data_IF_872057571656
#
_entry.id   IF_872057571656
#
_cell.length_a   1.000
_cell.length_b   1.000
_cell.length_c   1.000
_cell.angle_alpha   90.00
_cell.angle_beta   90.00
_cell.angle_gamma   90.00
#
_symmetry.space_group_name_H-M   'P 1'
#
loop_
_entity.id
_entity.type
_entity.pdbx_description
1 polymer ?
#
# COMPACT_ATOMS: atom_id res chain seq x y z
N UNK A 1 23.51 -4.64 -24.60
CA UNK A 1 22.70 -6.51 -25.20
C UNK A 1 22.81 -7.29 -23.50
N UNK A 2 22.55 -6.80 -22.64
CA UNK A 2 22.63 -7.71 -21.84
C UNK A 2 22.18 -7.75 -20.08
N UNK A 3 20.88 -6.86 -19.95
CA UNK A 3 20.21 -6.65 -19.19
C UNK A 3 19.03 -7.47 -19.00
N UNK A 4 18.58 -8.31 -20.21
CA UNK A 4 17.30 -8.90 -20.38
C UNK A 4 17.30 -9.93 -19.64
N UNK A 5 18.34 -10.83 -18.90
CA UNK A 5 18.98 -11.87 -18.19
C UNK A 5 18.64 -11.72 -16.88
N UNK A 6 18.44 -10.69 -15.97
CA UNK A 6 18.16 -10.01 -14.57
C UNK A 6 16.94 -9.63 -14.42
N UNK A 7 16.17 -10.11 -15.65
CA UNK A 7 15.01 -9.52 -15.77
C UNK A 7 13.47 -10.74 -15.09
N UNK A 8 14.06 -11.99 -15.14
CA UNK A 8 13.19 -12.97 -14.72
C UNK A 8 13.47 -13.47 -13.60
N UNK A 9 14.54 -12.83 -12.65
CA UNK A 9 14.93 -13.38 -11.29
C UNK A 9 14.48 -12.38 -10.17
N UNK A 10 13.59 -12.59 -8.83
CA UNK A 10 12.88 -11.39 -8.36
C UNK A 10 13.91 -10.88 -6.95
N UNK A 11 15.16 -11.83 -7.19
CA UNK A 11 16.53 -11.20 -6.08
C UNK A 11 17.68 -11.10 -6.73
N UNK A 12 18.17 -11.16 -8.08
CA UNK A 12 18.97 -10.60 -8.75
C UNK A 12 19.53 -9.65 -9.36
N UNK A 13 20.38 -9.31 -8.40
CA UNK A 13 21.12 -7.89 -8.95
C UNK A 13 21.68 -7.63 -10.08
N UNK A 14 21.55 -6.72 -11.11
CA UNK A 14 22.45 -6.05 -12.12
C UNK A 14 24.14 -6.02 -11.85
N UNK A 15 24.25 -5.63 -13.43
CA UNK A 15 25.93 -5.51 -13.20
C UNK A 15 25.97 -3.92 -12.73
N UNK A 16 25.13 -3.38 -12.32
CA UNK A 16 24.99 -1.86 -11.63
C UNK A 16 24.87 -1.91 -9.91
N UNK A 17 24.38 -3.26 -9.20
CA UNK A 17 24.10 -3.92 -8.17
C UNK A 17 22.98 -3.20 -7.43
N UNK A 18 21.29 -3.06 -8.32
CA UNK A 18 20.37 -2.82 -8.51
C UNK A 18 19.66 -3.55 -8.37
N UNK A 19 18.24 -4.24 -8.03
CA UNK A 19 17.08 -4.72 -8.47
C UNK A 19 16.44 -4.32 -9.20
N UNK A 20 16.81 -4.87 -10.43
CA UNK A 20 15.49 -3.87 -11.57
C UNK A 20 14.22 -4.08 -11.20
N UNK A 21 13.87 -5.32 -10.64
CA UNK A 21 12.01 -5.46 -10.02
C UNK A 21 11.64 -4.66 -9.31
N UNK A 22 12.38 -4.02 -8.40
CA UNK A 22 12.09 -2.62 -7.64
C UNK A 22 11.79 -1.60 -7.96
N UNK A 23 13.07 -1.36 -9.35
CA UNK A 23 12.78 0.03 -10.08
C UNK A 23 11.01 -0.04 -10.90
N UNK A 24 11.02 -1.05 -11.42
CA UNK A 24 9.63 -1.54 -12.22
C UNK A 24 8.66 -1.09 -11.09
N UNK A 25 8.15 -1.35 -9.45
CA UNK A 25 7.72 -1.68 -9.26
C UNK A 25 7.43 -0.20 -8.51
N UNK A 26 8.23 0.68 -8.28
CA UNK A 26 8.80 2.00 -7.91
C UNK A 26 7.89 2.97 -9.49
N UNK A 27 8.02 2.75 -10.61
CA UNK A 27 8.17 3.19 -11.59
C UNK A 27 5.87 3.14 -12.14
N UNK A 28 5.50 1.66 -11.06
CA UNK A 28 4.47 1.69 -11.59
C UNK A 28 3.37 2.49 -10.42
N UNK A 29 4.48 2.44 -9.25
CA UNK A 29 3.58 3.46 -7.78
C UNK A 29 4.02 4.92 -8.95
N UNK A 30 4.91 5.19 -9.58
CA UNK A 30 4.94 6.87 -10.27
C UNK A 30 3.83 6.94 -10.96
N UNK A 31 3.84 5.96 -11.82
CA UNK A 31 2.41 6.16 -12.90
C UNK A 31 1.06 6.33 -12.04
N UNK A 32 1.00 5.78 -10.83
CA UNK A 32 -0.47 5.68 -10.06
C UNK A 32 -1.18 7.13 -9.41
N UNK A 33 -2.17 7.38 -9.42
CA UNK A 33 -2.85 8.23 -8.80
C UNK A 33 -2.08 8.62 -7.61
N UNK A 34 -2.00 10.46 -7.18
CA UNK A 34 -1.59 11.31 -6.38
C UNK A 34 -2.10 11.24 -5.23
N UNK A 35 -1.71 10.70 -4.37
CA UNK A 35 -2.21 10.49 -2.54
C UNK A 35 -1.07 11.20 -1.80
N UNK A 36 -2.00 12.09 -1.11
CA UNK A 36 -1.71 12.96 -0.03
C UNK A 36 -1.81 12.95 1.77
N UNK A 37 -0.92 12.55 2.37
CA UNK A 37 -1.40 12.23 3.87
C UNK A 37 -0.28 13.71 4.23
N UNK A 38 -1.44 14.66 5.04
CA UNK A 38 -1.25 15.73 5.97
C UNK A 38 -0.72 15.81 7.61
N UNK A 39 -0.10 15.83 8.30
CA UNK A 39 -0.04 15.69 9.76
C UNK A 39 -0.33 17.31 9.92
N UNK A 40 -1.40 17.45 11.07
CA UNK A 40 -1.55 18.62 11.80
C UNK A 40 -1.38 18.13 12.95
N UNK A 41 -1.53 19.31 14.37
CA UNK A 41 -1.16 19.34 15.57
C UNK A 41 -2.31 18.51 16.21
N UNK A 42 -3.63 18.44 16.11
CA UNK A 42 -4.92 18.14 16.32
C UNK A 42 -5.07 16.89 15.61
N UNK A 43 -4.49 16.52 14.58
CA UNK A 43 -4.94 15.36 13.66
C UNK A 43 -4.12 15.03 12.39
N UNK A 44 -4.79 14.31 11.70
CA UNK A 44 -4.31 13.56 10.20
C UNK A 44 -5.64 13.78 9.14
N UNK A 45 -4.74 14.47 7.85
CA UNK A 45 -5.88 14.23 7.03
C UNK A 45 -5.28 13.39 5.52
N UNK A 46 -5.70 12.61 5.10
CA UNK A 46 -5.46 11.90 3.80
C UNK A 46 -6.40 12.32 2.78
N UNK A 47 -5.85 12.52 1.68
CA UNK A 47 -6.53 12.49 0.30
C UNK A 47 -6.06 12.23 -1.40
N UNK A 48 -6.77 12.25 -2.07
CA UNK A 48 -6.52 11.22 -3.07
C UNK A 48 -7.00 11.53 -4.12
N UNK A 49 -6.38 11.40 -5.30
CA UNK A 49 -7.38 11.97 -6.72
C UNK A 49 -7.98 10.69 -6.92
N UNK A 50 -9.23 11.11 -7.04
CA UNK A 50 -10.31 9.86 -8.01
C UNK A 50 -10.51 10.40 -9.25
N UNK A 51 -9.93 9.54 -10.18
CA UNK A 51 -10.29 9.76 -11.25
C UNK A 51 -10.97 8.91 -11.63
N UNK A 52 -12.29 8.80 -12.26
CA UNK A 52 -13.67 8.39 -12.59
C UNK A 52 -13.16 7.90 -14.67
N UNK A 53 -12.80 6.80 -14.57
CA UNK A 53 -12.44 5.73 -16.10
C UNK A 53 -13.86 6.51 -17.29
N UNK A 54 -14.98 6.46 -16.59
CA UNK A 54 -16.29 6.67 -17.30
C UNK A 54 -17.43 7.31 -16.59
N UNK A 55 -18.52 8.05 -16.91
CA UNK A 55 -19.94 7.88 -16.49
C UNK A 55 -20.90 6.79 -16.13
N UNK A 56 -19.88 5.76 -16.58
CA UNK A 56 -20.77 4.45 -16.18
C UNK A 56 -20.17 3.75 -15.00
N UNK A 57 -19.33 4.31 -13.81
CA UNK A 57 -19.18 3.80 -12.75
C UNK A 57 -19.95 4.76 -12.04
N UNK A 58 -20.42 4.15 -10.87
CA UNK A 58 -20.42 4.95 -9.76
C UNK A 58 -19.63 5.29 -9.14
N UNK A 59 -19.31 6.66 -8.54
CA UNK A 59 -18.06 6.95 -7.68
C UNK A 59 -18.49 6.17 -6.62
N UNK A 60 -19.74 6.15 -5.86
CA UNK A 60 -19.54 5.51 -4.62
C UNK A 60 -18.76 4.28 -4.33
N UNK A 61 -18.72 3.35 -5.33
CA UNK A 61 -18.05 2.10 -5.61
C UNK A 61 -16.39 1.88 -5.70
N UNK A 62 -16.31 3.56 -5.75
CA UNK A 62 -14.86 3.27 -6.01
C UNK A 62 -13.94 3.99 -5.10
N UNK A 63 -13.96 3.09 -4.02
CA UNK A 63 -13.09 3.74 -2.58
C UNK A 63 -11.63 3.47 -2.80
N UNK A 64 -10.36 4.44 -2.31
CA UNK A 64 -9.29 4.60 -2.57
C UNK A 64 -8.81 4.60 -1.08
N UNK A 65 -9.70 5.47 -0.03
CA UNK A 65 -8.83 5.59 1.57
C UNK A 65 -10.05 4.31 1.88
N UNK A 66 -9.16 3.70 2.81
CA UNK A 66 -10.52 2.03 3.51
C UNK A 66 -9.82 2.43 5.03
N UNK A 67 -10.95 2.40 5.74
CA UNK A 67 -10.57 2.52 7.25
C UNK A 67 -9.98 1.01 7.75
N UNK A 68 -9.07 1.03 8.47
CA UNK A 68 -8.28 -0.13 9.29
C UNK A 68 -9.01 -0.10 10.69
N UNK A 69 -8.90 0.76 11.50
CA UNK A 69 -10.00 0.98 12.62
C UNK A 69 -10.75 2.56 12.81
N UNK A 70 -10.98 2.32 13.68
CA UNK A 70 -12.11 3.76 13.98
C UNK A 70 -10.62 4.81 14.18
N UNK A 71 -9.95 4.86 14.16
CA UNK A 71 -8.61 5.83 14.74
C UNK A 71 -7.63 5.85 13.26
N UNK A 72 -7.64 4.68 12.06
CA UNK A 72 -7.07 4.69 11.27
C UNK A 72 -7.45 4.41 10.11
N UNK A 73 -6.70 5.18 8.90
CA UNK A 73 -7.23 4.97 7.28
C UNK A 73 -6.08 4.59 6.99
N UNK A 74 -6.35 4.12 5.58
CA UNK A 74 -5.07 3.70 4.41
C UNK A 74 -5.03 4.25 3.62
N UNK A 75 -4.68 4.64 2.67
CA UNK A 75 -4.85 4.79 1.14
C UNK A 75 -3.33 4.25 0.50
N UNK A 76 -3.72 4.51 -0.55
CA UNK A 76 -2.46 3.51 -1.66
C UNK A 76 -1.94 4.98 -3.01
N UNK A 77 -1.10 4.61 -3.29
CA UNK A 77 -0.63 4.99 -4.87
C UNK A 77 -0.12 4.08 -5.54
N UNK A 78 -0.60 3.04 -6.52
CA UNK A 78 -0.53 2.06 -7.61
C UNK A 78 -1.66 1.05 -7.63
N UNK A 79 -0.86 -0.04 -7.60
CA UNK A 79 -2.39 -1.03 -7.67
C UNK A 79 -3.06 -1.21 -7.11
N UNK A 80 -4.48 -1.20 -7.40
CA UNK A 80 -5.75 -1.36 -6.72
C UNK A 80 -5.68 -3.08 -6.07
N UNK A 81 -4.93 -3.84 -6.68
CA UNK A 81 -5.34 -5.01 -6.48
C UNK A 81 -4.60 -5.76 -4.91
N UNK A 82 -3.59 -5.54 -4.86
CA UNK A 82 -2.41 -5.40 -3.33
C UNK A 82 -2.94 -4.38 -2.73
N UNK A 83 -3.29 -3.45 -3.00
CA UNK A 83 -3.71 -2.35 -2.03
C UNK A 83 -4.93 -3.13 -0.69
N UNK A 84 -6.01 -4.09 -1.91
CA UNK A 84 -7.20 -4.54 -1.04
C UNK A 84 -6.38 -5.71 -0.21
N UNK A 85 -5.76 -6.39 -0.68
CA UNK A 85 -4.89 -7.58 -0.05
C UNK A 85 -4.36 -6.62 0.94
N UNK A 86 -3.76 -5.64 1.39
CA UNK A 86 -2.85 -5.17 2.29
C UNK A 86 -3.97 -4.49 3.50
N UNK A 87 -5.11 -3.96 3.02
CA UNK A 87 -6.19 -3.56 4.09
C UNK A 87 -6.83 -5.27 4.77
N UNK A 88 -7.12 -5.75 3.92
CA UNK A 88 -7.60 -7.20 4.49
C UNK A 88 -6.62 -7.67 5.46
N UNK A 89 -5.78 -7.52 5.34
CA UNK A 89 -4.20 -8.26 6.17
C UNK A 89 -4.19 -7.28 7.36
N UNK A 90 -4.56 -6.13 7.27
CA UNK A 90 -4.12 -5.35 8.25
C UNK A 90 -5.30 -4.86 9.40
N UNK A 91 -6.71 -5.14 8.88
CA UNK A 91 -7.70 -5.33 8.98
C UNK A 91 -7.53 -6.44 10.20
N UNK A 92 -7.69 -8.04 9.77
CA UNK A 92 -7.14 -9.11 10.44
C UNK A 92 -6.60 -8.48 11.78
N UNK A 93 -5.47 -8.25 11.52
CA UNK A 93 -4.10 -7.81 12.51
C UNK A 93 -4.74 -6.96 13.19
N UNK A 94 -5.21 -6.15 12.91
CA UNK A 94 -5.72 -5.03 14.31
C UNK A 94 -7.12 -5.75 15.08
N UNK A 95 -7.72 -6.37 14.40
CA UNK A 95 -8.51 -7.19 15.31
C UNK A 95 -8.22 -8.15 15.96
N UNK A 96 -7.49 -9.08 15.63
CA UNK A 96 -6.94 -9.87 16.72
C UNK A 96 -5.85 -9.30 17.56
N UNK A 97 -5.47 -7.74 17.28
CA UNK A 97 -4.41 -7.41 18.55
C UNK A 97 -5.38 -6.66 19.49
N UNK A 98 -6.74 -6.33 19.38
CA UNK A 98 -7.78 -5.73 20.05
C UNK A 98 -8.57 -6.77 20.96
N UNK A 99 -8.78 -8.00 20.53
CA UNK A 99 -9.05 -9.27 21.10
C UNK A 99 -8.04 -9.79 22.04
N UNK A 100 -7.11 -9.68 21.87
CA UNK A 100 -5.76 -9.75 22.50
C UNK A 100 -5.45 -8.81 23.81
N UNK A 101 -5.47 -7.66 23.33
CA UNK A 101 -5.21 -6.61 24.26
C UNK A 101 -5.92 -5.77 24.54
N UNK A 102 -7.35 -6.16 24.18
CA UNK A 102 -8.51 -5.03 24.71
C UNK A 102 -8.66 -3.38 24.06
N UNK A 103 -7.29 -3.22 23.67
CA UNK A 103 -7.25 -1.67 23.15
C UNK A 103 -6.91 -2.02 21.76
N UNK A 104 -7.20 -0.47 20.83
CA UNK A 104 -6.74 -0.47 19.56
C UNK A 104 -5.38 -0.20 18.96
N UNK A 105 -4.44 -1.03 18.04
CA UNK A 105 -3.22 -1.22 18.30
C UNK A 105 -2.63 -0.09 17.59
N UNK A 106 -1.80 0.34 18.75
CA UNK A 106 -0.94 1.64 17.43
C UNK A 106 -0.29 1.78 16.77
N UNK A 107 -0.49 2.37 15.87
CA UNK A 107 0.02 2.96 14.54
C UNK A 107 1.13 2.35 14.14
N UNK A 108 1.91 2.46 14.96
CA UNK A 108 3.76 2.36 14.55
C UNK A 108 3.88 0.79 14.62
N UNK A 109 2.73 0.08 15.64
CA UNK A 109 2.96 -1.34 15.13
C UNK A 109 2.68 -2.12 14.24
N UNK A 110 1.45 -1.25 13.62
CA UNK A 110 0.69 -1.75 12.58
C UNK A 110 1.51 -1.84 11.42
N UNK A 111 2.35 -0.59 11.25
CA UNK A 111 2.88 -0.17 9.80
C UNK A 111 4.44 -1.15 10.10
N UNK A 112 4.94 -1.51 11.48
CA UNK A 112 6.25 -2.59 11.31
C UNK A 112 5.47 -4.19 10.78
N UNK A 113 4.16 -4.46 11.12
CA UNK A 113 3.84 -5.70 10.48
C UNK A 113 3.32 -5.60 8.73
N UNK A 114 2.91 -4.31 8.81
CA UNK A 114 2.98 -4.10 7.20
C UNK A 114 4.13 -4.06 6.62
N UNK A 115 5.30 -3.67 6.57
CA UNK A 115 6.59 -3.68 6.11
C UNK A 115 6.99 -5.14 5.91
N UNK A 116 6.87 -5.69 6.91
CA UNK A 116 7.21 -7.14 6.70
C UNK A 116 6.29 -7.55 5.85
N UNK A 117 5.35 -7.49 5.52
CA UNK A 117 4.41 -8.18 4.54
C UNK A 117 4.40 -7.72 3.52
N UNK A 118 4.61 -6.72 2.97
CA UNK A 118 5.02 -5.83 2.08
C UNK A 118 6.12 -6.76 0.78
N UNK A 119 7.53 -6.81 1.87
CA UNK A 119 8.39 -7.33 1.38
C UNK A 119 8.02 -9.13 1.07
N UNK A 120 6.64 -9.56 1.31
CA UNK A 120 6.51 -11.01 0.91
C UNK A 120 5.58 -11.10 -0.39
N UNK A 121 4.93 -10.08 -0.33
CA UNK A 121 3.85 -9.92 -1.13
C UNK A 121 4.71 -9.33 -3.02
N UNK A 122 5.77 -8.83 -3.03
CA UNK A 122 5.93 -8.12 -3.93
C UNK A 122 7.22 -9.46 -4.40
N UNK A 123 7.36 -10.67 -3.92
CA UNK A 123 7.80 -11.82 -4.16
C UNK A 123 6.64 -12.70 -4.70
#
# INVERSE_FOLDING_TARGET
MGDNYFNFSLTTFNRSGRLLQIEYALNAVRNGKLSIGICAKDGVVIVTEKKMPSVLFDAKDVTKIEPITTSCGMVFAGLMADFRVLVRRSRKRSQTYKLTYGENQPISQLVKVFIRAFALTVS
#
